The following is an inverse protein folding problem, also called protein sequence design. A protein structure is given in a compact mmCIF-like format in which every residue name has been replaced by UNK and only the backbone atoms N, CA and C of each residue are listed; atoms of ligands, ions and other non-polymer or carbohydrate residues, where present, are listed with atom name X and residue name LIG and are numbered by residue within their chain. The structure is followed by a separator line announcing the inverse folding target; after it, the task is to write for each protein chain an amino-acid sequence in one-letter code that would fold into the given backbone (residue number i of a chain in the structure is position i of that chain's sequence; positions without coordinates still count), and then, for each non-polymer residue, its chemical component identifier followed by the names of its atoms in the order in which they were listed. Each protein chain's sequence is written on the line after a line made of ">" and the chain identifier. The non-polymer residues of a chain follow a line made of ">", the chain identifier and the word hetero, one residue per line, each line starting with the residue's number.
data_IF_395981016249
#
_entry.id   IF_395981016249
#
_cell.length_a   1.000
_cell.length_b   1.000
_cell.length_c   1.000
_cell.angle_alpha   90.00
_cell.angle_beta   90.00
_cell.angle_gamma   90.00
#
_symmetry.space_group_name_H-M   'P 1'
#
loop_
_entity.id
_entity.type
_entity.pdbx_description
1 polymer ?
#
# COMPACT_ATOMS: atom_id res chain seq x y z
N UNK A 1 15.97 5.38 -33.81
CA UNK A 1 15.15 4.23 -33.84
C UNK A 1 14.91 3.71 -32.40
N UNK A 2 16.08 3.52 -31.84
CA UNK A 2 16.68 2.71 -30.43
C UNK A 2 15.84 3.52 -29.24
N UNK A 3 15.83 5.08 -29.35
CA UNK A 3 14.79 5.61 -27.98
C UNK A 3 13.64 5.70 -28.28
N UNK A 4 13.14 5.60 -29.99
CA UNK A 4 11.62 5.63 -30.01
C UNK A 4 10.83 4.43 -29.72
N UNK A 5 11.70 2.95 -29.82
CA UNK A 5 11.19 2.24 -29.55
C UNK A 5 11.46 1.66 -28.51
N UNK A 6 11.89 2.17 -27.21
CA UNK A 6 11.76 2.58 -25.70
C UNK A 6 10.96 3.20 -25.41
N UNK A 7 10.68 4.35 -26.04
CA UNK A 7 9.48 5.35 -25.42
C UNK A 7 7.92 4.24 -25.33
N UNK A 8 8.20 3.67 -26.48
CA UNK A 8 7.40 2.99 -26.86
C UNK A 8 6.38 1.97 -26.24
N UNK A 9 7.80 1.24 -25.95
CA UNK A 9 7.54 0.11 -24.76
C UNK A 9 7.15 0.51 -23.55
N UNK A 10 7.78 1.72 -23.20
CA UNK A 10 7.54 2.20 -22.00
C UNK A 10 5.84 2.68 -21.75
N UNK A 11 5.65 3.51 -22.58
CA UNK A 11 4.17 3.35 -22.83
C UNK A 11 3.58 2.91 -22.72
N UNK A 12 3.54 2.20 -23.67
CA UNK A 12 2.56 0.27 -24.07
C UNK A 12 2.64 -0.09 -23.28
N UNK A 13 3.65 -1.06 -22.56
CA UNK A 13 4.25 -2.17 -21.94
C UNK A 13 4.56 -2.14 -20.37
N UNK A 14 4.43 -0.39 -20.29
CA UNK A 14 5.63 -0.19 -19.22
C UNK A 14 6.64 -0.90 -18.69
N UNK A 15 7.75 -1.25 -19.70
CA UNK A 15 8.58 -1.77 -19.75
C UNK A 15 9.85 -0.58 -19.32
N UNK A 16 10.73 -0.52 -18.82
CA UNK A 16 11.72 0.26 -18.58
C UNK A 16 13.26 -0.08 -18.75
N UNK A 17 13.64 0.29 -19.73
CA UNK A 17 15.01 -0.17 -20.41
C UNK A 17 15.92 0.66 -20.40
N UNK A 18 17.46 0.47 -20.11
CA UNK A 18 18.29 1.23 -19.97
C UNK A 18 18.05 2.53 -19.48
N UNK A 19 17.14 2.94 -18.72
CA UNK A 19 16.93 4.09 -17.42
C UNK A 19 18.10 3.82 -16.38
N UNK A 20 18.68 5.23 -16.33
CA UNK A 20 19.96 5.63 -15.54
C UNK A 20 19.77 5.75 -13.91
N UNK A 21 18.42 6.05 -13.78
CA UNK A 21 18.06 6.37 -12.38
C UNK A 21 16.95 5.50 -12.29
N UNK A 22 16.32 4.35 -13.13
CA UNK A 22 14.93 3.85 -12.80
C UNK A 22 15.66 2.43 -12.61
N UNK A 23 15.17 1.19 -11.76
CA UNK A 23 15.20 0.05 -12.09
C UNK A 23 14.69 -0.42 -13.70
N UNK A 24 15.52 -0.90 -14.39
CA UNK A 24 14.81 -1.60 -15.15
C UNK A 24 13.88 -2.36 -15.07
N UNK A 25 12.84 -2.95 -15.99
CA UNK A 25 11.45 -3.35 -16.23
C UNK A 25 11.48 -4.32 -17.51
N UNK A 26 11.81 -5.42 -17.61
CA UNK A 26 11.68 -5.64 -18.98
C UNK A 26 10.44 -5.94 -19.75
N UNK A 27 9.82 -5.83 -21.02
CA UNK A 27 8.66 -6.18 -21.40
C UNK A 27 7.83 -7.66 -20.95
N UNK A 28 8.48 -8.01 -20.64
CA UNK A 28 8.22 -9.59 -20.39
C UNK A 28 7.41 -9.20 -18.79
N UNK A 29 8.32 -8.92 -17.47
CA UNK A 29 7.98 -8.88 -16.74
C UNK A 29 7.12 -7.62 -16.42
N UNK A 30 7.10 -6.42 -17.07
CA UNK A 30 5.84 -5.25 -17.05
C UNK A 30 4.56 -5.90 -16.52
N UNK A 31 3.98 -6.89 -17.16
CA UNK A 31 2.52 -6.49 -17.47
C UNK A 31 2.20 -7.93 -15.73
N UNK A 32 3.10 -9.01 -15.58
CA UNK A 32 2.91 -9.58 -14.02
C UNK A 32 3.64 -8.11 -12.94
N UNK A 33 4.67 -7.71 -12.89
CA UNK A 33 4.93 -6.65 -11.76
C UNK A 33 4.19 -5.44 -11.84
N UNK A 34 3.44 -4.75 -12.88
CA UNK A 34 2.58 -3.72 -12.83
C UNK A 34 1.48 -3.61 -11.22
N UNK A 35 0.75 -4.56 -11.68
CA UNK A 35 0.18 -4.91 -10.36
C UNK A 35 0.49 -4.92 -8.95
N UNK A 36 1.49 -5.56 -8.88
CA UNK A 36 2.35 -5.50 -7.33
C UNK A 36 2.79 -4.10 -7.42
N UNK A 37 3.55 -3.03 -8.39
CA UNK A 37 3.87 -1.67 -8.40
C UNK A 37 2.73 -1.27 -7.80
N UNK A 38 1.81 -1.03 -8.25
CA UNK A 38 0.27 -0.91 -7.85
C UNK A 38 0.00 -1.06 -6.05
N UNK A 39 -0.06 -2.50 -5.85
CA UNK A 39 -0.08 -2.73 -4.30
C UNK A 39 1.11 -2.20 -3.54
N UNK A 40 2.14 -2.23 -3.92
CA UNK A 40 3.54 -1.55 -3.45
C UNK A 40 2.78 0.32 -2.90
N UNK A 41 2.54 0.54 -4.16
CA UNK A 41 2.49 2.21 -4.10
C UNK A 41 1.16 2.66 -3.44
N UNK A 42 -0.14 1.52 -3.33
CA UNK A 42 -0.64 1.54 -2.04
C UNK A 42 -0.79 1.71 -0.48
N UNK A 43 -0.11 0.23 -0.26
CA UNK A 43 1.07 0.13 0.62
C UNK A 43 1.52 1.36 1.41
N UNK A 44 2.35 1.50 0.98
CA UNK A 44 3.05 3.13 1.05
C UNK A 44 2.27 4.45 1.07
N UNK A 45 1.01 4.77 0.64
CA UNK A 45 0.36 5.41 0.50
C UNK A 45 -0.57 5.55 1.75
N UNK A 46 -1.08 4.40 2.12
CA UNK A 46 -2.14 3.91 3.21
C UNK A 46 -1.18 4.15 4.44
N UNK A 47 0.06 3.90 4.19
CA UNK A 47 0.62 3.81 5.42
C UNK A 47 1.41 5.26 6.16
N UNK A 48 1.73 6.30 5.04
CA UNK A 48 2.18 7.40 4.88
C UNK A 48 1.10 8.38 5.69
N UNK A 49 -0.36 8.14 4.98
CA UNK A 49 -1.59 8.48 5.39
C UNK A 49 -2.10 9.17 7.52
N UNK A 50 -1.56 7.35 7.50
CA UNK A 50 -1.51 6.90 8.97
C UNK A 50 -0.53 7.14 10.12
N UNK A 51 0.47 8.01 9.37
CA UNK A 51 1.42 7.82 10.27
C UNK A 51 1.98 9.36 10.29
N UNK A 52 2.00 9.68 12.17
CA UNK A 52 1.59 11.09 12.33
C UNK A 52 2.79 11.48 13.31
N UNK A 53 3.85 10.18 12.91
CA UNK A 53 5.43 10.67 13.28
C UNK A 53 6.40 10.69 12.95
N UNK A 54 7.57 10.85 13.07
CA UNK A 54 8.75 10.74 12.27
C UNK A 54 9.22 9.52 12.25
N UNK A 55 9.43 8.88 10.85
CA UNK A 55 9.91 7.52 10.79
C UNK A 55 11.35 7.67 11.18
N UNK A 56 11.39 6.10 11.69
CA UNK A 56 12.80 5.80 11.71
C UNK A 56 13.15 5.11 11.51
N UNK A 57 12.37 3.50 10.80
CA UNK A 57 12.86 2.18 10.24
C UNK A 57 11.68 2.41 9.47
N UNK A 58 12.06 1.54 8.56
CA UNK A 58 10.89 0.35 7.28
C UNK A 58 11.59 -0.72 6.99
N UNK A 59 10.68 -1.62 7.21
CA UNK A 59 11.00 -3.01 7.09
C UNK A 59 9.68 -3.24 5.88
N UNK A 60 10.57 -4.09 4.66
CA UNK A 60 9.75 -4.90 3.71
C UNK A 60 10.05 -5.84 3.20
N UNK A 61 8.62 -6.79 3.97
CA UNK A 61 8.43 -7.98 3.26
C UNK A 61 8.39 -8.60 2.39
N UNK A 62 8.95 -9.40 1.75
CA UNK A 62 8.42 -10.25 0.20
C UNK A 62 8.49 -11.24 0.03
N UNK A 63 7.42 -11.88 0.39
CA UNK A 63 6.39 -13.41 0.69
C UNK A 63 6.67 -13.97 -0.38
N UNK A 64 6.63 -15.40 -0.91
CA UNK A 64 6.25 -16.11 -1.84
C UNK A 64 6.91 -15.67 -3.14
N UNK A 65 5.92 -15.49 -4.35
CA UNK A 65 6.33 -15.33 -5.66
C UNK A 65 7.08 -13.65 -5.91
N UNK A 66 6.76 -13.00 -4.50
CA UNK A 66 7.05 -11.33 -4.88
C UNK A 66 8.23 -11.68 -4.46
N UNK A 67 9.08 -12.37 -4.06
CA UNK A 67 10.51 -12.60 -3.26
C UNK A 67 11.39 -12.34 -4.50
N UNK A 68 11.20 -13.38 -5.37
CA UNK A 68 11.25 -13.28 -6.96
C UNK A 68 11.64 -12.50 -7.81
N UNK A 69 10.95 -11.14 -7.27
CA UNK A 69 10.16 -10.30 -8.40
C UNK A 69 11.79 -9.30 -8.54
N UNK A 70 11.14 -8.13 -9.31
CA UNK A 70 12.00 -7.07 -9.04
C UNK A 70 11.58 -6.31 -7.93
N UNK A 71 12.41 -6.46 -6.60
CA UNK A 71 11.86 -5.67 -5.55
C UNK A 71 12.63 -4.29 -5.59
N UNK A 72 13.57 -4.07 -6.62
CA UNK A 72 13.74 -2.92 -6.48
C UNK A 72 13.13 -1.72 -6.82
N UNK A 73 11.78 -2.37 -8.05
CA UNK A 73 10.69 -1.23 -8.46
C UNK A 73 9.87 -1.22 -7.81
N UNK A 74 9.42 -2.07 -6.62
CA UNK A 74 8.43 -2.52 -6.03
C UNK A 74 9.07 -1.59 -4.88
N UNK A 75 10.17 -1.66 -4.08
CA UNK A 75 10.55 -1.06 -2.91
C UNK A 75 10.50 0.28 -3.62
N UNK A 76 10.23 0.97 -4.52
CA UNK A 76 10.97 2.26 -5.06
C UNK A 76 9.33 2.91 -5.53
N UNK A 77 8.37 2.30 -5.31
CA UNK A 77 6.74 2.10 -5.92
C UNK A 77 6.40 2.83 -4.01
N UNK A 78 6.77 1.90 -3.13
CA UNK A 78 6.07 1.78 -2.40
C UNK A 78 7.26 2.76 -1.50
N UNK A 79 8.16 3.43 -1.47
CA UNK A 79 8.96 4.35 -0.69
C UNK A 79 7.90 5.90 -1.29
N UNK A 80 7.37 5.84 -2.22
CA UNK A 80 7.31 7.28 -3.31
C UNK A 80 5.87 7.06 -2.90
N UNK A 81 5.06 6.09 -2.76
CA UNK A 81 3.98 6.42 -1.76
C UNK A 81 3.92 6.83 -0.21
N UNK A 82 4.61 6.16 0.19
CA UNK A 82 4.77 6.29 1.73
C UNK A 82 5.18 7.75 2.07
N UNK A 83 5.88 8.49 1.48
CA UNK A 83 6.27 9.43 1.39
C UNK A 83 5.50 10.98 1.20
N UNK A 84 4.55 10.82 -0.12
CA UNK A 84 3.73 11.65 -1.29
C UNK A 84 3.40 12.31 -0.33
N UNK A 85 2.69 12.24 1.02
CA UNK A 85 2.08 13.07 1.68
C UNK A 85 2.63 13.94 2.20
N UNK A 86 4.37 14.38 2.56
CA UNK A 86 5.04 14.97 2.94
C UNK A 86 5.97 15.74 2.80
N UNK A 87 6.29 14.97 1.43
CA UNK A 87 7.48 15.59 0.41
C UNK A 87 6.49 15.87 -1.51
N UNK A 88 6.24 17.37 -1.77
CA UNK A 88 5.66 17.72 -2.90
C UNK A 88 6.89 16.90 -4.46
N UNK A 89 6.16 16.61 -5.36
CA UNK A 89 6.99 16.23 -6.61
C UNK A 89 7.97 14.71 -6.31
N UNK A 90 7.08 13.87 -5.48
CA UNK A 90 8.13 12.78 -5.34
C UNK A 90 7.44 11.68 -6.06
N UNK A 91 8.58 11.03 -6.57
CA UNK A 91 8.46 9.82 -7.15
C UNK A 91 9.58 8.14 -7.38
N UNK A 92 9.45 7.67 -7.84
CA UNK A 92 9.91 6.09 -8.11
C UNK A 92 11.22 6.62 -7.83
N UNK A 93 11.99 7.79 -8.46
CA UNK A 93 13.59 7.80 -8.63
C UNK A 93 13.91 8.29 -7.24
N UNK A 94 13.18 9.12 -6.55
CA UNK A 94 13.76 10.71 -5.66
C UNK A 94 13.70 9.62 -4.44
N UNK A 95 12.65 9.17 -4.09
CA UNK A 95 12.04 8.50 -2.94
C UNK A 95 13.10 7.50 -2.17
N UNK A 96 13.75 6.97 -2.86
CA UNK A 96 14.41 6.12 -2.07
C UNK A 96 15.52 6.82 -1.34
N UNK A 97 16.36 8.28 -2.52
CA UNK A 97 16.83 9.17 -2.40
C UNK A 97 16.71 9.54 -0.78
N UNK A 98 15.83 10.45 -0.94
CA UNK A 98 15.11 11.00 0.57
C UNK A 98 14.74 10.14 1.14
N UNK A 99 14.25 9.25 1.63
CA UNK A 99 14.65 8.54 2.59
C UNK A 99 15.55 8.03 3.44
N UNK A 100 16.85 7.85 2.32
CA UNK A 100 18.29 7.65 2.80
C UNK A 100 18.69 9.15 3.16
N UNK A 101 18.78 10.01 2.74
CA UNK A 101 19.14 11.58 3.37
C UNK A 101 18.01 11.76 4.51
N UNK A 102 17.10 11.26 4.75
CA UNK A 102 16.26 11.59 5.87
C UNK A 102 17.23 10.38 7.07
N UNK A 103 18.00 9.72 6.93
CA UNK A 103 18.49 9.17 7.83
C UNK A 103 17.87 7.67 8.24
N UNK A 104 16.69 7.34 7.54
CA UNK A 104 15.88 6.59 7.54
C UNK A 104 16.37 4.93 7.37
N UNK A 105 16.24 3.96 8.47
CA UNK A 105 16.53 2.83 7.88
C UNK A 105 15.74 1.80 7.26
N UNK A 106 16.30 1.77 6.03
CA UNK A 106 15.61 0.71 5.06
C UNK A 106 16.24 -0.82 5.48
N UNK A 107 15.33 -1.54 5.46
CA UNK A 107 15.74 -2.96 5.09
C UNK A 107 14.38 -3.96 4.81
N UNK A 108 14.93 -4.73 3.50
CA UNK A 108 14.57 -5.67 3.07
C UNK A 108 14.51 -7.08 3.44
N UNK A 109 13.19 -7.78 3.24
CA UNK A 109 12.98 -9.42 4.09
C UNK A 109 13.03 -9.60 2.64
N UNK A 110 13.30 -11.23 2.57
CA UNK A 110 12.95 -11.82 1.00
C UNK A 110 12.62 -13.09 1.71
N UNK A 111 11.57 -14.17 1.87
CA UNK A 111 11.25 -15.57 2.25
C UNK A 111 10.10 -16.19 1.09
N UNK A 112 11.04 -16.96 0.30
CA UNK A 112 10.24 -18.03 -0.68
C UNK A 112 9.53 -19.21 0.31
N UNK A 113 7.93 -18.33 1.21
CA UNK A 113 7.73 -19.36 1.68
C UNK A 113 6.10 -19.29 1.02
N UNK A 114 5.54 -20.42 0.53
CA UNK A 114 4.22 -20.67 -0.06
C UNK A 114 3.11 -20.50 1.41
N UNK A 115 2.28 -19.97 1.22
CA UNK A 115 1.15 -19.77 2.29
C UNK A 115 0.08 -19.68 1.69
N UNK A 116 -0.88 -19.08 2.09
CA UNK A 116 -2.08 -18.76 2.02
C UNK A 116 -2.15 -18.49 0.39
N UNK A 117 -1.48 -16.89 0.70
CA UNK A 117 -1.13 -16.18 -0.59
C UNK A 117 -0.03 -16.73 -1.62
N UNK A 118 -0.32 -16.80 -2.89
CA UNK A 118 1.30 -16.80 -3.37
C UNK A 118 2.07 -16.01 -3.44
N UNK A 119 1.72 -14.75 -3.09
CA UNK A 119 2.72 -14.04 -2.46
C UNK A 119 2.22 -12.61 -2.10
N UNK A 120 2.86 -11.95 -1.11
CA UNK A 120 2.25 -10.84 -0.58
C UNK A 120 3.68 -9.84 -0.63
N UNK A 121 3.24 -8.40 0.15
CA UNK A 121 4.50 -7.67 0.52
C UNK A 121 3.58 -7.09 2.03
N UNK A 122 4.47 -6.91 2.98
CA UNK A 122 4.26 -6.56 4.20
C UNK A 122 5.84 -4.99 4.58
N UNK A 123 5.10 -4.31 4.72
CA UNK A 123 5.47 -2.68 5.19
C UNK A 123 5.00 -2.66 6.33
N UNK A 124 6.72 -2.37 7.57
CA UNK A 124 6.36 -2.09 8.45
C UNK A 124 7.19 -0.39 9.23
N UNK A 125 6.06 -0.31 9.45
CA UNK A 125 7.32 1.46 9.86
C UNK A 125 7.11 1.22 11.61
N UNK A 126 8.34 1.95 11.75
CA UNK A 126 8.69 1.95 13.61
C UNK A 126 9.07 3.77 13.18
N UNK A 127 8.60 4.50 14.61
CA UNK A 127 8.77 5.69 14.80
C UNK A 127 9.18 5.99 16.29
N UNK A 128 9.45 6.90 16.64
CA UNK A 128 9.56 6.72 18.33
C UNK A 128 8.47 6.46 19.25
N UNK A 129 6.83 6.27 18.68
CA UNK A 129 6.19 6.22 19.15
C UNK A 129 5.37 4.82 19.04
N UNK A 130 5.31 4.33 18.42
CA UNK A 130 4.84 3.08 18.17
C UNK A 130 5.56 1.71 16.91
N UNK A 131 4.98 0.81 16.62
CA UNK A 131 5.76 0.43 15.22
C UNK A 131 3.88 -0.10 14.29
N UNK A 132 3.88 0.08 13.33
CA UNK A 132 2.81 -0.63 12.36
C UNK A 132 3.01 -1.12 11.48
N UNK A 133 2.16 -2.01 10.83
CA UNK A 133 2.29 -2.97 9.57
C UNK A 133 0.83 -3.11 8.95
N UNK A 134 1.17 -3.21 7.51
CA UNK A 134 0.33 -3.26 6.81
C UNK A 134 0.57 -3.87 5.68
N UNK A 135 -0.05 -5.34 5.57
CA UNK A 135 0.25 -6.14 4.18
C UNK A 135 -0.84 -6.34 3.37
N UNK A 136 -0.59 -7.12 1.83
CA UNK A 136 -1.11 -6.73 0.68
C UNK A 136 -0.75 -7.67 -0.38
N UNK A 137 -1.52 -8.12 -0.60
CA UNK A 137 -1.54 -9.08 -1.66
C UNK A 137 -2.13 -8.36 -3.55
N UNK A 138 -2.06 -9.52 -4.28
CA UNK A 138 -2.37 -9.09 -6.05
C UNK A 138 -3.16 -10.91 -6.20
N UNK A 139 -4.91 -10.56 -6.05
CA UNK A 139 -5.82 -11.62 -6.53
C UNK A 139 -5.42 -12.14 -8.21
N UNK A 140 -5.95 -13.30 -8.38
CA UNK A 140 -5.84 -13.76 -9.85
C UNK A 140 -6.45 -12.82 -10.65
N UNK A 141 -7.56 -11.86 -10.46
CA UNK A 141 -8.00 -10.78 -10.80
C UNK A 141 -7.29 -9.65 -11.48
N UNK A 142 -6.05 -9.37 -11.26
CA UNK A 142 -4.89 -8.35 -11.27
C UNK A 142 -4.91 -7.35 -9.84
N UNK A 143 -6.06 -7.35 -9.07
CA UNK A 143 -6.39 -6.15 -8.11
C UNK A 143 -5.75 -6.74 -7.12
N UNK A 144 -5.11 -5.17 -6.50
CA UNK A 144 -4.49 -5.16 -4.75
C UNK A 144 -5.72 -5.75 -3.94
N UNK A 145 -5.48 -6.00 -2.79
CA UNK A 145 -5.99 -6.04 -1.57
C UNK A 145 -5.45 -5.90 -0.73
N UNK A 146 -5.75 -5.46 0.38
CA UNK A 146 -5.60 -5.15 2.04
C UNK A 146 -5.54 -6.67 2.56
N UNK A 147 -4.56 -7.46 3.33
CA UNK A 147 -5.33 -8.67 4.04
C UNK A 147 -4.86 -8.80 5.51
N UNK A 148 -3.44 -7.49 5.50
CA UNK A 148 -3.40 -7.34 7.37
C UNK A 148 -3.16 -6.08 7.37
N UNK A 149 -3.81 -5.30 8.56
CA UNK A 149 -2.92 -4.06 9.16
C UNK A 149 -3.14 -4.28 10.63
N UNK A 150 -2.54 -3.66 10.85
CA UNK A 150 -1.69 -3.67 12.57
C UNK A 150 -2.08 -5.51 13.03
N UNK A 151 -1.84 -6.30 12.15
CA UNK A 151 -1.82 -7.64 12.73
C UNK A 151 -2.95 -8.46 12.28
N UNK A 152 -4.24 -7.47 12.43
CA UNK A 152 -5.67 -7.99 12.31
C UNK A 152 -5.56 -8.32 10.70
N UNK A 153 -5.79 -9.62 10.40
CA UNK A 153 -6.19 -10.25 9.23
C UNK A 153 -7.72 -9.30 8.87
N UNK A 154 -7.61 -9.26 7.35
CA UNK A 154 -8.76 -8.30 6.68
C UNK A 154 -9.16 -9.18 5.10
N UNK A 155 -9.79 -8.78 4.26
CA UNK A 155 -9.65 -9.07 3.04
C UNK A 155 -10.56 -7.51 1.96
N UNK A 156 -9.60 -6.87 2.31
CA UNK A 156 -10.45 -5.47 1.67
C UNK A 156 -10.06 -4.91 0.17
N UNK A 157 -11.04 -4.54 -0.10
CA UNK A 157 -10.54 -3.89 -1.58
C UNK A 157 -9.82 -2.47 -1.56
N UNK A 158 -8.80 -2.13 -2.78
CA UNK A 158 -8.58 -1.26 -2.70
C UNK A 158 -9.51 -0.66 -3.58
N UNK A 159 -9.84 1.00 -3.04
CA UNK A 159 -10.41 1.76 -3.41
C UNK A 159 -9.98 3.41 -4.04
N UNK A 160 -10.53 4.31 -5.01
CA UNK A 160 -10.21 5.33 -4.73
C UNK A 160 -10.32 6.28 -3.57
N UNK A 161 -11.53 6.24 -2.95
CA UNK A 161 -11.83 6.74 -1.39
C UNK A 161 -11.67 5.69 -0.91
N UNK A 162 -10.88 5.84 0.27
CA UNK A 162 -11.37 4.99 1.72
C UNK A 162 -11.16 5.73 2.99
N UNK A 163 -12.04 5.18 3.76
CA UNK A 163 -12.00 5.86 5.29
C UNK A 163 -11.53 4.29 5.99
N UNK A 164 -10.29 4.90 7.12
CA UNK A 164 -10.08 3.96 7.89
C UNK A 164 -10.25 4.48 9.27
N UNK A 165 -11.00 3.76 9.91
CA UNK A 165 -11.40 3.75 11.21
C UNK A 165 -10.54 2.56 12.29
N UNK A 166 -10.09 3.10 13.23
CA UNK A 166 -9.48 1.94 14.16
C UNK A 166 -10.53 2.43 15.60
N UNK A 167 -10.78 1.39 16.03
CA UNK A 167 -11.49 1.49 17.61
C UNK A 167 -11.58 0.25 18.38
N UNK A 168 -12.38 0.53 19.52
CA UNK A 168 -12.65 -0.65 20.12
C UNK A 168 -14.10 -1.19 19.67
N UNK A 169 -14.22 -2.55 19.05
CA UNK A 169 -15.22 -3.36 19.14
C UNK A 169 -16.32 -3.57 20.30
N UNK A 170 -17.13 -2.73 19.73
CA UNK A 170 -18.02 -2.80 20.94
C UNK A 170 -19.88 -3.08 20.01
N UNK A 171 -20.67 -3.24 20.23
CA UNK A 171 -21.92 -3.05 19.72
C UNK A 171 -22.37 -1.38 19.27
N UNK A 172 -22.68 -1.74 18.18
CA UNK A 172 -23.82 -0.69 17.08
C UNK A 172 -22.49 0.16 16.50
N UNK A 173 -21.38 0.33 16.60
CA UNK A 173 -20.17 0.90 16.15
C UNK A 173 -20.45 1.07 13.97
N UNK A 174 -20.77 0.10 13.95
CA UNK A 174 -21.24 -0.57 12.33
C UNK A 174 -22.67 0.35 12.17
N UNK A 175 -23.60 0.61 12.80
CA UNK A 175 -24.99 1.55 12.67
C UNK A 175 -24.79 2.59 12.63
N UNK A 176 -23.99 2.88 13.79
CA UNK A 176 -23.13 4.43 13.86
C UNK A 176 -22.52 5.03 12.47
N UNK A 177 -21.21 4.17 12.04
CA UNK A 177 -20.82 4.64 10.42
C UNK A 177 -21.82 4.79 9.54
N UNK A 178 -22.55 3.75 9.15
CA UNK A 178 -23.45 3.73 8.18
C UNK A 178 -24.50 4.83 8.45
N UNK A 179 -24.80 4.90 9.31
CA UNK A 179 -25.82 6.46 10.00
C UNK A 179 -24.83 7.30 9.71
N UNK A 180 -23.85 8.00 10.40
CA UNK A 180 -23.02 9.31 10.04
C UNK A 180 -22.68 9.24 8.50
N UNK A 181 -22.51 8.41 7.45
CA UNK A 181 -22.22 8.60 5.71
C UNK A 181 -23.61 8.81 5.12
N UNK A 182 -24.67 8.11 6.03
CA UNK A 182 -25.64 7.96 5.07
C UNK A 182 -26.39 9.82 4.84
N UNK A 183 -26.31 9.62 6.56
CA UNK A 183 -26.99 11.56 6.41
C UNK A 183 -25.80 12.25 5.86
N UNK A 184 -24.99 11.73 5.80
CA UNK A 184 -23.65 12.75 5.05
C UNK A 184 -24.29 12.60 3.22
N UNK A 185 -24.76 12.08 3.01
CA UNK A 185 -25.04 11.46 1.58
C UNK A 185 -24.36 10.58 0.93
N UNK A 186 -23.24 10.67 2.17
CA UNK A 186 -22.17 9.24 1.47
C UNK A 186 -22.63 8.07 1.15
N UNK A 187 -22.45 7.28 -0.18
CA UNK A 187 -22.28 6.14 -0.26
C UNK A 187 -21.35 5.14 0.01
N UNK A 188 -21.48 3.81 0.48
CA UNK A 188 -20.42 3.33 0.91
C UNK A 188 -20.24 1.65 -0.07
N UNK A 189 -19.25 1.19 -0.60
CA UNK A 189 -19.13 0.44 -2.00
C UNK A 189 -18.86 -0.44 -1.24
N UNK A 190 -18.04 -0.73 -0.27
CA UNK A 190 -17.38 -2.16 0.35
C UNK A 190 -17.00 -1.48 2.06
N UNK A 191 -17.48 -2.43 2.94
CA UNK A 191 -17.58 -2.18 3.95
C UNK A 191 -16.40 -3.72 4.74
N UNK A 192 -15.34 -3.57 5.06
CA UNK A 192 -14.71 -4.17 5.90
C UNK A 192 -13.79 -4.33 6.99
N UNK A 193 -14.58 -5.30 7.92
CA UNK A 193 -14.01 -5.34 9.43
C UNK A 193 -12.97 -6.34 9.81
N UNK A 194 -12.28 -5.79 10.62
CA UNK A 194 -11.47 -7.10 10.94
C UNK A 194 -11.20 -6.91 12.64
N UNK A 195 -10.95 -7.39 13.51
CA UNK A 195 -10.57 -7.72 14.98
C UNK A 195 -9.64 -8.45 15.17
N UNK A 196 -8.96 -8.26 16.13
CA UNK A 196 -8.34 -8.95 16.68
C UNK A 196 -8.93 -9.82 18.06
N UNK A 197 -9.81 -9.75 18.53
CA UNK A 197 -10.66 -10.44 19.38
C UNK A 197 -11.63 -9.93 19.66
N UNK A 198 -13.00 -10.68 20.67
CA UNK A 198 -13.81 -10.22 21.02
C UNK A 198 -13.66 -8.99 21.81
N UNK A 199 -14.61 -7.38 21.89
CA UNK A 199 -14.59 -6.21 22.72
C UNK A 199 -12.75 -6.00 22.67
N UNK A 200 -11.83 -6.36 21.63
CA UNK A 200 -10.63 -6.16 21.76
C UNK A 200 -10.61 -4.66 20.28
N UNK A 201 -9.33 -4.83 19.96
CA UNK A 201 -9.19 -3.78 19.02
C UNK A 201 -9.65 -4.13 17.43
N UNK A 202 -10.15 -3.50 16.89
CA UNK A 202 -10.71 -3.12 15.62
C UNK A 202 -10.48 -2.33 14.35
N UNK A 203 -10.57 -2.59 13.36
CA UNK A 203 -10.12 -2.04 12.03
C UNK A 203 -11.81 -1.98 11.01
N UNK A 204 -11.78 -0.86 10.95
CA UNK A 204 -12.85 -0.52 9.82
C UNK A 204 -12.20 0.02 8.75
N UNK A 205 -11.85 -0.82 7.42
CA UNK A 205 -11.85 -0.09 5.95
C UNK A 205 -13.18 0.04 5.16
N UNK A 206 -13.52 1.35 4.54
CA UNK A 206 -14.68 1.40 3.73
C UNK A 206 -14.11 2.02 2.65
N UNK A 207 -14.88 1.73 1.54
CA UNK A 207 -14.68 2.14 0.32
C UNK A 207 -15.68 2.80 -0.01
N UNK A 208 -15.38 4.03 -0.37
CA UNK A 208 -17.18 5.11 -0.62
C UNK A 208 -16.83 5.47 -1.77
N UNK A 209 -17.92 6.03 -2.41
CA UNK A 209 -18.13 6.90 -3.87
C UNK A 209 -17.58 7.69 -4.25
N UNK A 210 -17.00 8.45 -3.42
CA UNK A 210 -16.43 9.77 -3.15
C UNK A 210 -15.66 10.34 -2.14
N UNK A 211 -15.50 11.63 -2.30
CA UNK A 211 -14.42 12.36 -1.04
C UNK A 211 -15.29 12.66 -0.32
N UNK A 212 -14.82 12.37 0.94
CA UNK A 212 -15.80 12.47 2.18
C UNK A 212 -15.70 14.11 2.86
N UNK A 213 -16.38 15.02 3.32
CA UNK A 213 -16.12 15.93 3.81
C UNK A 213 -15.45 15.88 5.00
N UNK A 214 -14.24 16.91 5.55
CA UNK A 214 -13.31 16.08 6.98
C UNK A 214 -14.40 16.45 8.33
N UNK A 215 -15.56 17.60 7.60
CA UNK A 215 -16.36 17.73 8.80
C UNK A 215 -17.42 16.64 9.89
N UNK A 216 -17.14 15.40 8.90
CA UNK A 216 -17.89 14.08 8.16
C UNK A 216 -16.71 12.99 9.33
N UNK A 217 -15.78 13.24 9.15
CA UNK A 217 -14.66 12.43 9.90
C UNK A 217 -14.12 12.28 10.89
#
# INVERSE_FOLDING_TARGET
>A
MQVAEQMSDYLVKGAVSNAINMPSITAEEAPILKPFIRLADVLGSFAGQVTESPIKEIEILYDGVTSGMNTKALTSALLAGLIRNQVADVNMVSAPIMVKEKGIILSEVKRDKTGVYDGYIKLTITTERQTRSVAGTVFSDGKPRFIQIKGINMDADVGQHMIYIANTDVPGMIGFMGSTLGDAGVNIANFQLGREKESGDAIALLYVDGVVDQAVL
#
